data_IF_249597940090
#
_entry.id   IF_249597940090
#
_cell.length_a   1.000
_cell.length_b   1.000
_cell.length_c   1.000
_cell.angle_alpha   90.00
_cell.angle_beta   90.00
_cell.angle_gamma   90.00
#
_symmetry.space_group_name_H-M   'P 1'
#
loop_
_entity.id
_entity.type
_entity.pdbx_description
1 polymer ?
#
# COMPACT_ATOMS: atom_id res chain seq x y z
N UNK A 1 29.28 8.80 -4.84
CA UNK A 1 28.54 10.29 -3.85
C UNK A 1 27.37 9.19 -3.50
N UNK A 2 27.60 8.62 -1.83
CA UNK A 2 27.96 8.56 -0.97
C UNK A 2 27.62 7.27 -0.05
N UNK A 3 29.15 5.98 -0.53
CA UNK A 3 29.71 5.66 0.47
C UNK A 3 28.67 5.68 1.70
N UNK A 4 29.08 4.12 2.33
CA UNK A 4 28.86 3.45 4.10
C UNK A 4 28.66 4.27 5.40
N UNK A 5 28.24 4.16 5.97
CA UNK A 5 28.34 4.11 7.97
C UNK A 5 27.98 3.33 8.79
N UNK A 6 28.63 2.28 9.48
CA UNK A 6 28.75 1.49 10.54
C UNK A 6 27.82 2.17 12.03
N UNK A 7 27.43 1.58 12.65
CA UNK A 7 27.45 2.47 14.22
C UNK A 7 26.69 0.85 15.20
N UNK A 8 27.56 0.46 15.84
CA UNK A 8 27.78 -0.47 17.04
C UNK A 8 27.47 0.26 18.13
N UNK A 9 26.01 -0.74 18.92
CA UNK A 9 25.28 -0.32 20.30
C UNK A 9 25.12 -1.32 21.11
N UNK A 10 26.03 -1.85 22.32
CA UNK A 10 25.41 -2.24 23.50
C UNK A 10 25.32 -3.78 23.63
N UNK A 11 25.93 -4.38 24.57
CA UNK A 11 25.92 -5.35 25.47
C UNK A 11 25.09 -5.68 26.49
N UNK A 12 24.11 -5.93 26.67
CA UNK A 12 23.33 -5.55 28.31
C UNK A 12 23.09 -6.92 28.48
N UNK A 13 23.15 -7.48 29.87
CA UNK A 13 23.39 -8.86 30.90
C UNK A 13 22.07 -9.03 31.55
N UNK A 14 21.83 -10.28 31.56
CA UNK A 14 20.97 -11.22 31.95
C UNK A 14 19.32 -10.95 32.74
N UNK A 15 18.54 -11.30 32.77
CA UNK A 15 16.83 -11.83 33.22
C UNK A 15 16.36 -12.98 32.78
N UNK A 16 16.08 -13.88 33.93
CA UNK A 16 16.00 -15.42 33.61
C UNK A 16 14.40 -15.58 33.39
N UNK A 17 14.04 -16.94 32.92
CA UNK A 17 13.06 -17.42 32.05
C UNK A 17 11.55 -16.80 32.04
N UNK A 18 11.54 -15.88 31.32
CA UNK A 18 9.80 -15.73 31.37
C UNK A 18 9.34 -16.93 29.89
N UNK A 19 9.05 -18.22 30.40
CA UNK A 19 8.31 -18.70 29.48
C UNK A 19 7.38 -18.05 28.40
N UNK A 20 7.44 -17.31 27.90
CA UNK A 20 6.73 -16.41 26.83
C UNK A 20 7.10 -18.02 25.44
N UNK A 21 5.87 -18.61 25.50
CA UNK A 21 5.55 -19.55 24.53
C UNK A 21 6.10 -18.58 23.34
N UNK A 22 7.06 -19.36 22.88
CA UNK A 22 7.83 -18.95 21.34
C UNK A 22 6.77 -18.64 20.22
N UNK A 23 6.05 -18.06 20.13
CA UNK A 23 5.43 -17.70 19.06
C UNK A 23 6.39 -18.43 17.92
N UNK A 24 6.13 -19.24 16.98
CA UNK A 24 7.07 -18.95 16.19
C UNK A 24 7.41 -18.14 14.73
N UNK A 25 8.69 -17.45 14.65
CA UNK A 25 9.06 -16.33 14.60
C UNK A 25 8.42 -16.34 12.74
N UNK A 26 7.21 -16.18 12.62
CA UNK A 26 6.82 -16.57 11.50
C UNK A 26 6.41 -15.00 10.90
N UNK A 27 8.00 -14.79 10.39
CA UNK A 27 8.38 -13.46 9.48
C UNK A 27 7.47 -13.20 8.34
N UNK A 28 6.76 -12.05 8.44
CA UNK A 28 5.81 -11.67 7.53
C UNK A 28 6.41 -11.97 5.84
N UNK A 29 5.96 -12.19 5.31
CA UNK A 29 6.40 -11.99 3.30
C UNK A 29 6.93 -10.47 3.30
N UNK A 30 7.76 -10.35 2.52
CA UNK A 30 8.64 -9.29 2.63
C UNK A 30 7.21 -8.37 1.69
N UNK A 31 6.25 -8.93 1.16
CA UNK A 31 5.17 -8.25 0.51
C UNK A 31 3.68 -7.89 1.33
N UNK A 32 3.90 -8.09 2.84
CA UNK A 32 2.57 -7.94 3.48
C UNK A 32 2.32 -6.27 3.91
N UNK A 33 0.92 -6.47 3.82
CA UNK A 33 1.06 -4.74 3.82
C UNK A 33 0.02 -5.00 5.48
N UNK A 34 0.13 -4.00 6.35
CA UNK A 34 -0.55 -4.36 7.30
C UNK A 34 -1.72 -3.68 7.23
N UNK A 35 -2.85 -3.91 8.22
CA UNK A 35 -3.77 -3.50 7.91
C UNK A 35 -4.37 -1.58 8.15
N UNK A 36 -3.69 -0.98 8.37
CA UNK A 36 -3.19 0.31 8.11
C UNK A 36 -3.27 0.99 6.97
N UNK A 37 -1.59 0.06 6.06
CA UNK A 37 -1.44 0.51 4.93
C UNK A 37 -2.35 -0.10 3.49
N UNK A 38 -3.70 -1.02 4.30
CA UNK A 38 -4.13 -1.55 3.17
C UNK A 38 -5.99 -0.74 2.95
N UNK A 39 -5.94 -0.42 4.33
CA UNK A 39 -6.92 1.03 4.14
C UNK A 39 -6.67 2.53 3.30
N UNK A 40 -5.14 2.57 3.11
CA UNK A 40 -5.22 3.65 2.76
C UNK A 40 -5.13 3.62 1.09
N UNK A 41 -4.16 1.70 0.80
CA UNK A 41 -4.70 1.89 -0.79
C UNK A 41 -5.81 1.91 -1.04
N UNK A 42 -6.84 1.16 -0.70
CA UNK A 42 -8.36 0.92 -0.91
C UNK A 42 -8.85 2.89 -1.16
N UNK A 43 -8.49 2.68 -0.11
CA UNK A 43 -9.25 4.63 0.17
C UNK A 43 -8.82 5.16 -1.58
N UNK A 44 -7.35 5.14 -1.32
CA UNK A 44 -6.75 6.03 -2.44
C UNK A 44 -7.20 5.22 -3.79
N UNK A 45 -7.57 4.10 -4.32
CA UNK A 45 -7.89 3.59 -5.21
C UNK A 45 -9.29 4.07 -5.47
N UNK A 46 -10.60 4.65 -4.80
CA UNK A 46 -11.72 4.62 -4.60
C UNK A 46 -11.54 6.50 -4.72
N UNK A 47 -10.65 7.68 -4.02
CA UNK A 47 -10.06 8.75 -4.31
C UNK A 47 -10.01 9.31 -5.60
N UNK A 48 -8.63 7.77 -6.26
CA UNK A 48 -8.69 8.02 -7.76
C UNK A 48 -9.56 7.66 -8.73
N UNK A 49 -11.12 6.85 -8.54
CA UNK A 49 -11.55 7.02 -9.59
C UNK A 49 -13.00 7.78 -9.30
N UNK A 50 -12.80 8.52 -7.92
CA UNK A 50 -13.75 9.65 -7.75
C UNK A 50 -13.08 10.64 -8.34
N UNK A 51 -11.56 11.07 -8.21
CA UNK A 51 -11.27 12.10 -9.43
C UNK A 51 -11.15 12.08 -10.40
N UNK A 52 -11.04 10.79 -11.33
CA UNK A 52 -11.77 10.71 -12.88
C UNK A 52 -13.08 10.89 -13.23
N UNK A 53 -14.05 10.22 -12.16
CA UNK A 53 -15.22 10.88 -12.33
C UNK A 53 -15.48 12.41 -12.61
N UNK A 54 -14.92 12.97 -11.73
CA UNK A 54 -15.38 14.25 -11.15
C UNK A 54 -14.41 15.19 -12.65
N UNK A 55 -13.03 14.76 -12.89
CA UNK A 55 -12.58 15.54 -14.27
C UNK A 55 -13.49 15.19 -15.11
N UNK A 56 -14.07 14.20 -15.84
CA UNK A 56 -14.62 13.77 -16.65
C UNK A 56 -16.45 14.88 -16.91
N UNK A 57 -16.87 15.00 -15.51
CA UNK A 57 -17.83 15.86 -15.59
C UNK A 57 -17.43 17.23 -16.01
N UNK A 58 -16.21 17.70 -14.67
CA UNK A 58 -15.80 18.83 -15.27
C UNK A 58 -15.52 19.35 -16.69
N UNK A 59 -15.59 18.57 -17.55
CA UNK A 59 -15.27 18.36 -19.57
C UNK A 59 -16.46 18.65 -19.94
N UNK A 60 -17.34 17.66 -19.47
CA UNK A 60 -19.17 18.26 -19.75
C UNK A 60 -19.15 19.52 -19.07
N UNK A 61 -19.36 19.63 -18.20
CA UNK A 61 -19.86 21.23 -17.93
C UNK A 61 -19.20 22.49 -18.05
N UNK A 62 -17.69 22.65 -18.36
CA UNK A 62 -17.21 23.30 -18.70
C UNK A 62 -17.24 23.60 -20.47
N UNK A 63 -17.57 22.28 -21.31
CA UNK A 63 -17.42 22.56 -22.73
C UNK A 63 -16.09 22.22 -23.03
N UNK A 64 -15.02 21.85 -22.12
CA UNK A 64 -13.60 21.52 -22.55
C UNK A 64 -13.72 19.84 -22.60
N UNK A 65 -13.58 19.06 -23.78
CA UNK A 65 -13.83 17.99 -24.14
C UNK A 65 -11.82 17.30 -23.39
N UNK A 66 -11.70 18.14 -23.86
CA UNK A 66 -10.23 17.85 -23.47
C UNK A 66 -9.79 16.85 -21.67
N UNK A 67 -10.64 17.31 -21.22
CA UNK A 67 -10.99 16.76 -20.29
C UNK A 67 -10.82 15.65 -19.81
N UNK A 68 -12.04 15.04 -20.93
CA UNK A 68 -12.82 13.70 -20.86
C UNK A 68 -11.56 13.06 -21.21
N UNK A 69 -10.52 13.45 -22.57
CA UNK A 69 -9.33 12.57 -22.63
C UNK A 69 -8.28 12.16 -21.73
N UNK A 70 -8.21 13.44 -20.63
CA UNK A 70 -7.63 13.24 -19.71
C UNK A 70 -8.11 12.07 -18.57
N UNK A 71 -9.27 12.05 -18.39
CA UNK A 71 -10.16 11.18 -17.35
C UNK A 71 -9.52 9.97 -17.97
N UNK A 72 -9.69 9.30 -19.79
CA UNK A 72 -8.87 8.47 -20.13
C UNK A 72 -7.49 8.44 -19.97
N UNK A 73 -6.79 9.04 -19.88
CA UNK A 73 -5.20 9.38 -19.26
C UNK A 73 -5.03 8.51 -18.61
N UNK A 74 -6.15 8.85 -17.37
CA UNK A 74 -5.93 8.06 -15.96
C UNK A 74 -6.00 6.76 -15.54
N UNK A 75 -6.81 6.16 -16.64
CA UNK A 75 -7.21 4.59 -16.48
C UNK A 75 -6.11 4.02 -16.22
N UNK A 76 -4.60 3.50 -16.82
CA UNK A 76 -3.54 3.03 -16.77
C UNK A 76 -3.04 2.77 -15.30
N UNK A 77 -2.92 4.23 -14.66
CA UNK A 77 -2.96 4.26 -13.09
C UNK A 77 -3.93 3.66 -12.43
N UNK A 78 -5.26 4.06 -12.63
CA UNK A 78 -6.35 3.02 -11.60
C UNK A 78 -5.78 1.41 -12.08
N UNK A 79 -5.72 1.45 -13.15
CA UNK A 79 -5.74 -0.15 -13.86
C UNK A 79 -4.23 -0.97 -12.62
N UNK A 80 -2.81 -0.21 -12.55
CA UNK A 80 -1.67 -0.48 -12.04
C UNK A 80 -2.60 -0.79 -10.70
N UNK A 81 -3.37 0.26 -9.81
CA UNK A 81 -3.13 0.25 -8.54
C UNK A 81 -4.62 -0.96 -8.40
N UNK A 82 -5.53 -1.12 -9.23
CA UNK A 82 -5.98 -2.33 -9.31
C UNK A 82 -4.98 -3.96 -9.16
N UNK A 83 -4.62 -3.87 -10.13
CA UNK A 83 -3.40 -5.01 -9.93
C UNK A 83 -2.47 -5.06 -8.72
N UNK A 84 -1.94 -3.90 -8.47
CA UNK A 84 -1.45 -4.12 -6.73
C UNK A 84 -2.08 -4.69 -6.19
N UNK A 85 -3.54 -4.04 -5.78
CA UNK A 85 -4.50 -4.28 -4.58
C UNK A 85 -5.16 -6.04 -4.93
N UNK A 86 -5.12 -6.92 -6.06
CA UNK A 86 -5.10 -7.87 -6.56
C UNK A 86 -4.13 -8.76 -5.93
N UNK A 87 -2.64 -8.67 -6.19
CA UNK A 87 -1.55 -8.74 -6.00
C UNK A 87 -1.84 -8.85 -4.41
N UNK A 88 -2.27 -7.78 -3.48
CA UNK A 88 -1.99 -8.09 -2.10
C UNK A 88 -3.43 -8.54 -1.75
N UNK A 89 -4.45 -8.81 -2.06
CA UNK A 89 -5.63 -9.67 -1.66
C UNK A 89 -5.53 -10.88 -1.58
N UNK A 90 -4.79 -11.49 -2.74
CA UNK A 90 -4.50 -12.68 -3.20
C UNK A 90 -3.27 -13.52 -2.28
N UNK A 91 -2.14 -12.48 -2.29
CA UNK A 91 -0.72 -12.65 -2.02
C UNK A 91 -0.10 -12.40 -0.47
N UNK A 92 -1.15 -11.61 0.58
CA UNK A 92 -1.12 -11.21 1.51
C UNK A 92 -0.75 -12.26 2.62
N UNK A 93 -0.17 -12.01 3.65
CA UNK A 93 -0.16 -12.80 4.82
C UNK A 93 -1.35 -13.68 5.33
N UNK A 94 -1.60 -15.06 5.55
CA UNK A 94 -2.65 -15.59 6.09
C UNK A 94 -2.82 -14.70 7.40
N UNK A 95 -2.00 -14.42 8.34
CA UNK A 95 -1.89 -13.71 9.65
C UNK A 95 -2.35 -12.32 9.86
N UNK A 96 -2.83 -11.41 8.63
CA UNK A 96 -3.33 -10.16 7.90
C UNK A 96 -4.80 -10.25 7.51
N UNK A 97 -5.45 -11.53 7.31
CA UNK A 97 -6.38 -12.07 7.00
C UNK A 97 -7.22 -11.77 8.48
N UNK A 98 -8.27 -11.20 8.19
CA UNK A 98 -9.48 -11.09 9.52
C UNK A 98 -10.07 -12.61 9.84
#
# INVERSE_FOLDING_TARGET
VVICAAGIVLLSCVGGPSAAVESPNLSEPWNALSLPTWAVHVSSVVEWATAMALVWQYGERSGYESWKGLSWGMVPLLGGALCACTWHFFYNSESLEV
#
